data_IF_347173982989
#
_entry.id   IF_347173982989
#
_cell.length_a   1.000
_cell.length_b   1.000
_cell.length_c   1.000
_cell.angle_alpha   90.00
_cell.angle_beta   90.00
_cell.angle_gamma   90.00
#
_symmetry.space_group_name_H-M   'P 1'
#
loop_
_entity.id
_entity.type
_entity.pdbx_description
1 polymer ?
#
# COMPACT_ATOMS: atom_id res chain seq x y z
N UNK A 1 11.47 -5.02 0.45
CA UNK A 1 12.59 -3.51 0.96
C UNK A 1 14.25 -3.81 0.70
N UNK A 2 14.84 -4.16 -0.25
CA UNK A 2 15.80 -4.90 -0.24
C UNK A 2 15.79 -6.64 0.90
N UNK A 3 16.54 -6.49 2.20
CA UNK A 3 16.47 -7.82 2.33
C UNK A 3 15.44 -7.94 3.67
N UNK A 4 15.02 -6.87 3.84
CA UNK A 4 13.22 -6.46 4.90
C UNK A 4 12.02 -7.49 3.85
N UNK A 5 11.39 -7.56 4.43
CA UNK A 5 10.27 -8.26 4.25
C UNK A 5 8.85 -8.01 5.06
N UNK A 6 8.32 -6.82 4.45
CA UNK A 6 7.17 -6.61 5.48
C UNK A 6 5.82 -7.40 4.88
N UNK A 7 4.95 -8.26 6.38
CA UNK A 7 4.01 -8.60 6.06
C UNK A 7 2.75 -7.89 7.16
N UNK A 8 1.70 -8.05 6.28
CA UNK A 8 0.57 -7.92 7.12
C UNK A 8 0.11 -9.21 7.74
N UNK A 9 0.17 -8.90 9.29
CA UNK A 9 -1.27 -9.89 9.92
C UNK A 9 -2.44 -10.00 9.65
N UNK A 10 -3.19 -10.85 8.98
CA UNK A 10 -4.98 -10.15 8.97
C UNK A 10 -5.86 -11.20 8.45
N UNK A 11 -6.86 -11.33 8.00
CA UNK A 11 -7.95 -12.49 7.65
C UNK A 11 -7.08 -12.90 6.57
N UNK A 12 -6.37 -12.46 5.94
CA UNK A 12 -6.16 -12.99 4.32
C UNK A 12 -4.77 -14.05 4.62
N UNK A 13 -3.66 -13.32 5.59
CA UNK A 13 -2.03 -13.92 6.24
C UNK A 13 -2.64 -14.02 7.67
N UNK A 14 -2.27 -15.76 7.93
CA UNK A 14 -2.09 -16.13 9.28
C UNK A 14 -0.98 -16.33 9.85
N UNK A 15 -0.57 -16.04 10.97
CA UNK A 15 0.70 -16.49 11.85
C UNK A 15 1.63 -18.01 11.51
N UNK A 16 0.62 -18.87 10.48
CA UNK A 16 1.08 -20.04 9.89
C UNK A 16 1.76 -19.31 8.91
N UNK A 17 1.43 -18.88 7.77
CA UNK A 17 1.55 -18.54 6.39
C UNK A 17 3.07 -17.58 6.89
N UNK A 18 3.17 -16.82 8.21
CA UNK A 18 4.02 -15.88 8.22
C UNK A 18 4.86 -16.72 8.74
N UNK A 19 4.96 -17.92 9.50
CA UNK A 19 6.47 -19.07 10.06
C UNK A 19 6.42 -19.57 8.46
N UNK A 20 5.48 -19.57 7.86
CA UNK A 20 6.11 -20.63 6.68
C UNK A 20 7.09 -19.90 5.74
N UNK A 21 6.79 -18.65 5.62
CA UNK A 21 7.82 -17.44 4.90
C UNK A 21 9.36 -17.45 5.48
N UNK A 22 8.82 -17.28 6.88
CA UNK A 22 10.04 -17.28 7.74
C UNK A 22 11.08 -18.66 7.34
N UNK A 23 10.74 -19.62 7.59
CA UNK A 23 11.40 -20.65 7.51
C UNK A 23 12.12 -20.81 5.56
N UNK A 24 11.16 -20.54 4.52
CA UNK A 24 11.66 -20.46 3.19
C UNK A 24 12.61 -19.18 2.77
N UNK A 25 12.03 -18.11 3.12
CA UNK A 25 13.53 -17.16 3.42
C UNK A 25 14.56 -17.05 4.40
N UNK A 26 15.18 -17.53 4.97
CA UNK A 26 16.02 -17.67 5.72
C UNK A 26 16.84 -16.20 5.95
N UNK A 27 17.16 -15.52 4.66
CA UNK A 27 18.05 -14.86 3.94
C UNK A 27 17.29 -13.43 4.42
N UNK A 28 15.91 -13.40 4.70
CA UNK A 28 15.27 -12.34 4.74
C UNK A 28 14.60 -11.96 6.21
N UNK A 29 14.97 -10.66 6.76
CA UNK A 29 14.38 -10.05 7.90
C UNK A 29 12.96 -9.93 7.85
N UNK A 30 12.38 -10.87 7.85
CA UNK A 30 10.55 -10.65 8.22
C UNK A 30 9.45 -9.50 9.39
N UNK A 31 9.49 -8.51 8.98
CA UNK A 31 8.70 -7.75 9.67
C UNK A 31 7.21 -7.89 9.63
N UNK A 32 6.50 -8.18 11.01
CA UNK A 32 5.15 -8.66 10.83
C UNK A 32 4.30 -7.40 11.23
N UNK A 33 3.63 -6.57 10.64
CA UNK A 33 2.48 -5.52 10.69
C UNK A 33 1.52 -5.50 11.12
N UNK A 34 1.16 -5.00 12.48
CA UNK A 34 -0.03 -5.28 12.84
C UNK A 34 -0.92 -3.72 12.38
N UNK A 35 -2.26 -3.42 12.02
CA UNK A 35 -2.56 -2.60 12.17
C UNK A 35 -4.60 -2.23 13.09
N UNK A 36 -3.95 -2.18 14.18
CA UNK A 36 -4.96 -2.39 14.76
C UNK A 36 -6.34 -1.47 14.50
N UNK A 37 -6.53 -0.59 14.28
CA UNK A 37 -7.46 0.09 13.33
C UNK A 37 -8.34 0.44 12.18
N UNK A 38 -7.40 -1.16 11.37
CA UNK A 38 -8.28 -1.33 10.43
C UNK A 38 -9.14 -2.63 10.86
N UNK A 39 -10.37 -2.27 10.38
CA UNK A 39 -11.93 -3.18 10.79
C UNK A 39 -11.59 -4.59 9.82
N UNK A 40 -11.11 -4.51 8.70
CA UNK A 40 -10.88 -5.64 7.63
C UNK A 40 -9.25 -5.86 7.18
N UNK A 41 -8.24 -6.40 7.77
CA UNK A 41 -7.16 -6.30 7.70
C UNK A 41 -6.60 -7.46 6.61
N UNK A 42 -6.58 -6.87 5.36
CA UNK A 42 -6.63 -7.87 4.12
C UNK A 42 -5.65 -7.31 3.35
N UNK A 43 -5.26 -6.49 2.76
CA UNK A 43 -4.36 -6.16 1.85
C UNK A 43 -3.40 -4.78 2.65
N UNK A 44 -2.08 -5.12 2.89
CA UNK A 44 -1.12 -3.91 3.04
C UNK A 44 -0.96 -3.07 1.87
N UNK A 45 -1.43 -3.11 0.54
CA UNK A 45 -1.33 -2.28 -0.45
C UNK A 45 -2.01 -1.01 -0.63
N UNK A 46 -3.18 -1.41 0.00
CA UNK A 46 -4.33 -0.04 0.28
C UNK A 46 -3.70 0.10 1.72
N UNK A 47 -3.23 -0.21 2.80
CA UNK A 47 -2.81 0.25 3.73
C UNK A 47 -1.50 1.24 4.10
N UNK A 48 -0.29 0.81 3.53
CA UNK A 48 1.00 0.71 3.85
C UNK A 48 2.00 0.58 2.52
N UNK A 49 2.51 1.44 1.47
CA UNK A 49 2.67 1.39 0.49
C UNK A 49 3.89 1.97 0.31
N UNK A 50 5.13 1.20 0.30
CA UNK A 50 6.66 1.98 -0.49
C UNK A 50 6.58 2.52 -2.04
N UNK A 51 6.68 3.64 -1.82
CA UNK A 51 6.73 4.06 -3.03
C UNK A 51 7.96 4.66 -3.63
N UNK A 52 8.97 4.51 -3.32
CA UNK A 52 10.45 4.45 -3.51
C UNK A 52 11.65 3.95 -2.00
N UNK A 53 12.75 4.09 -2.20
CA UNK A 53 13.44 4.06 -0.75
C UNK A 53 13.22 5.03 -0.60
N UNK A 54 13.32 5.01 1.02
CA UNK A 54 12.93 6.34 2.09
C UNK A 54 11.63 6.85 1.87
N UNK A 55 10.70 6.33 0.93
CA UNK A 55 9.39 6.66 1.13
C UNK A 55 8.03 6.08 1.70
N UNK A 56 7.19 5.72 2.23
CA UNK A 56 6.07 4.96 1.92
C UNK A 56 5.16 5.76 2.32
N UNK A 57 3.73 5.22 1.57
CA UNK A 57 2.64 6.26 1.90
C UNK A 57 1.66 5.30 2.96
N UNK A 58 1.40 6.21 3.92
CA UNK A 58 0.00 5.34 4.61
C UNK A 58 -0.82 5.55 4.81
N UNK A 59 -1.79 4.59 4.88
CA UNK A 59 -3.71 5.32 5.28
C UNK A 59 -3.31 6.03 6.37
N UNK A 60 -4.22 7.34 6.26
CA UNK A 60 -4.02 7.79 7.96
C UNK A 60 -5.25 7.10 8.80
N UNK A 61 -6.13 6.36 7.93
CA UNK A 61 -7.22 5.45 8.66
C UNK A 61 -7.00 4.30 9.46
N UNK A 62 -6.05 3.71 9.38
CA UNK A 62 -5.00 2.17 9.18
C UNK A 62 -3.98 2.53 9.61
N UNK A 63 -3.13 3.54 11.03
CA UNK A 63 -1.89 3.92 10.91
C UNK A 63 -1.19 2.46 11.29
N UNK A 64 -0.22 2.80 11.39
CA UNK A 64 0.97 1.46 12.38
C UNK A 64 1.21 1.91 13.86
N UNK A 65 1.03 1.30 14.71
CA UNK A 65 1.72 1.68 15.90
C UNK A 65 2.78 2.08 16.10
N UNK A 66 3.29 3.19 16.93
CA UNK A 66 4.41 3.54 17.10
C UNK A 66 5.86 3.16 17.06
N UNK A 67 5.63 1.61 18.09
CA UNK A 67 6.51 0.90 18.00
C UNK A 67 7.07 0.30 16.91
N UNK A 68 6.36 0.29 15.54
CA UNK A 68 6.58 -0.48 14.34
C UNK A 68 6.64 0.86 13.33
N UNK A 69 6.34 1.77 13.63
CA UNK A 69 6.79 2.75 12.46
C UNK A 69 8.22 3.60 13.33
N UNK A 70 8.78 3.22 14.36
CA UNK A 70 10.57 3.38 14.54
C UNK A 70 11.31 2.72 13.76
N UNK A 71 10.88 1.55 13.15
CA UNK A 71 11.98 0.78 12.30
C UNK A 71 12.09 1.45 11.10
N UNK A 72 11.03 2.20 10.28
CA UNK A 72 11.33 3.35 9.22
C UNK A 72 12.11 4.10 9.37
N UNK A 73 11.46 5.02 10.64
CA UNK A 73 11.97 6.05 10.95
C UNK A 73 14.11 6.32 11.43
N UNK A 74 14.15 5.01 11.90
CA UNK A 74 15.68 4.61 12.69
C UNK A 74 16.24 4.30 11.26
N UNK A 75 15.70 4.14 9.93
CA UNK A 75 15.92 3.79 8.87
C UNK A 75 15.86 4.44 7.88
N UNK A 76 15.95 6.04 8.29
CA UNK A 76 16.02 7.46 7.36
C UNK A 76 14.73 6.74 6.36
N UNK A 77 13.35 6.48 6.67
CA UNK A 77 12.26 6.53 5.98
C UNK A 77 10.97 7.48 6.24
N UNK A 78 10.95 7.91 5.49
CA UNK A 78 9.42 9.04 6.05
C UNK A 78 8.08 8.51 5.70
N UNK A 79 7.60 8.45 6.01
CA UNK A 79 6.17 8.11 6.47
C UNK A 79 5.14 9.09 5.96
N UNK A 80 4.53 9.04 4.93
CA UNK A 80 3.65 10.80 4.41
C UNK A 80 1.76 9.63 4.68
N UNK A 81 1.41 10.57 4.92
CA UNK A 81 -0.34 10.14 5.39
C UNK A 81 -0.46 10.09 3.55
N UNK A 82 -1.27 9.43 3.23
CA UNK A 82 -2.17 9.20 1.55
C UNK A 82 -3.04 10.75 1.51
N UNK A 83 -3.35 11.17 0.33
CA UNK A 83 -4.28 12.24 0.03
C UNK A 83 -5.18 11.25 0.62
N UNK A 84 -6.54 12.25 0.73
CA UNK A 84 -8.00 11.71 0.74
C UNK A 84 -8.35 10.80 -0.82
N UNK A 85 -9.03 9.86 -0.37
CA UNK A 85 -9.77 9.60 -1.92
C UNK A 85 -10.33 10.72 -2.47
N UNK A 86 -10.68 10.94 -3.90
CA UNK A 86 -11.28 11.56 -4.86
C UNK A 86 -12.99 11.13 -4.32
N UNK A 87 -13.03 9.63 -3.93
CA UNK A 87 -14.46 9.16 -3.92
C UNK A 87 -14.92 8.96 -3.01
N UNK A 88 -16.35 9.53 -2.51
CA UNK A 88 -16.62 9.46 -1.25
C UNK A 88 -17.27 7.44 -0.98
N UNK A 89 -17.19 6.92 -1.90
CA UNK A 89 -17.34 5.59 -1.75
C UNK A 89 -16.82 5.11 -2.59
N UNK A 90 -16.91 3.78 -2.97
CA UNK A 90 -16.24 2.51 -3.45
C UNK A 90 -17.22 2.04 -4.41
N UNK A 91 -16.86 1.93 -6.01
CA UNK A 91 -17.88 1.62 -6.41
C UNK A 91 -18.71 -0.07 -6.44
N UNK A 92 -20.14 0.06 -7.00
CA UNK A 92 -20.89 -0.65 -6.60
C UNK A 92 -20.10 -2.07 -7.05
N UNK A 93 -20.77 -3.32 -6.13
CA UNK A 93 -19.78 -4.46 -5.71
C UNK A 93 -18.59 -4.55 -5.53
N UNK A 94 -17.81 -3.49 -4.80
CA UNK A 94 -16.43 -3.35 -4.71
C UNK A 94 -16.54 -3.81 -3.48
N UNK A 95 -15.51 -5.19 -3.02
CA UNK A 95 -15.19 -5.39 -1.77
C UNK A 95 -14.26 -4.98 -1.08
N UNK A 96 -13.42 -3.71 -1.54
CA UNK A 96 -12.62 -3.23 -0.90
C UNK A 96 -13.49 -1.53 -0.56
N UNK A 97 -12.48 -0.76 -0.04
CA UNK A 97 -12.61 0.42 0.67
C UNK A 97 -12.36 1.65 -0.26
N UNK A 98 -13.07 2.79 -0.02
CA UNK A 98 -12.59 4.27 -1.25
C UNK A 98 -10.70 3.82 -0.99
N UNK A 99 -9.90 3.44 0.21
CA UNK A 99 -8.76 3.55 -0.14
C UNK A 99 -7.93 2.93 -1.10
N UNK A 100 -8.16 2.71 -2.22
CA UNK A 100 -8.02 1.83 -3.10
C UNK A 100 -7.00 2.84 -4.18
N UNK A 101 -7.25 4.35 -3.82
CA UNK A 101 -6.86 5.41 -4.11
C UNK A 101 -5.37 5.25 -4.53
N UNK A 102 -4.91 4.27 -2.69
CA UNK A 102 -3.27 4.44 -2.67
C UNK A 102 -3.00 3.05 -3.41
N UNK A 103 -3.74 2.31 -3.95
CA UNK A 103 -3.13 0.91 -5.10
C UNK A 103 -2.44 1.60 -5.99
N UNK A 104 -1.44 2.43 -6.06
CA UNK A 104 -1.16 3.46 -7.38
C UNK A 104 0.31 1.63 -7.84
N UNK A 105 0.96 2.61 -8.62
CA UNK A 105 1.90 0.88 -9.57
C UNK A 105 3.32 1.88 -9.67
N UNK A 106 4.22 1.80 -9.08
CA UNK A 106 5.53 2.41 -9.31
C UNK A 106 6.62 1.96 -10.19
N UNK A 107 6.39 2.45 -11.58
CA UNK A 107 7.31 2.14 -12.72
C UNK A 107 8.74 1.95 -12.26
N UNK A 108 9.29 2.75 -12.06
CA UNK A 108 10.47 3.25 -11.34
C UNK A 108 10.90 3.92 -10.12
N UNK A 109 11.54 4.27 -9.45
CA UNK A 109 11.66 5.31 -8.06
C UNK A 109 11.55 6.90 -8.12
N UNK A 110 10.81 7.32 -10.21
CA UNK A 110 10.65 8.73 -9.83
C UNK A 110 9.06 8.36 -11.17
N UNK A 111 8.72 7.38 -11.26
CA UNK A 111 7.17 7.16 -12.35
C UNK A 111 6.20 6.21 -11.91
N UNK A 112 5.22 6.83 -11.71
CA UNK A 112 4.32 6.35 -10.68
C UNK A 112 2.59 6.10 -11.38
N UNK A 113 2.20 5.18 -12.08
CA UNK A 113 1.19 4.96 -12.01
C UNK A 113 -0.15 5.18 -11.35
N UNK A 114 -1.30 6.29 -11.58
CA UNK A 114 -2.65 6.28 -10.46
C UNK A 114 -3.86 6.63 -11.61
N UNK A 115 -5.05 5.85 -10.95
CA UNK A 115 -5.93 6.13 -11.44
C UNK A 115 -6.49 7.60 -11.52
N UNK A 116 -6.99 7.66 -12.95
CA UNK A 116 -7.31 9.26 -13.40
C UNK A 116 -7.95 9.84 -12.76
N UNK A 117 -8.89 9.08 -11.74
CA UNK A 117 -10.15 10.05 -11.30
C UNK A 117 -9.50 10.36 -9.69
N UNK A 118 -8.65 9.89 -9.21
CA UNK A 118 -7.75 10.27 -8.11
C UNK A 118 -7.31 11.49 -8.16
N UNK A 119 -7.62 12.49 -8.60
CA UNK A 119 -7.13 13.64 -8.39
C UNK A 119 -6.35 14.35 -7.40
N UNK A 120 -6.52 14.22 -6.34
CA UNK A 120 -5.62 14.26 -4.83
C UNK A 120 -4.21 13.69 -4.63
N UNK A 121 -4.92 12.14 -4.71
CA UNK A 121 -3.30 11.22 -5.28
C UNK A 121 -2.68 11.75 -6.02
N UNK A 122 -3.11 12.26 -7.24
CA UNK A 122 -2.30 12.48 -8.51
C UNK A 122 -1.52 14.03 -7.53
N UNK A 123 -1.86 14.90 -7.11
CA UNK A 123 -1.34 15.96 -6.96
C UNK A 123 -0.29 15.94 -5.57
N UNK A 124 -0.67 15.29 -4.74
CA UNK A 124 -0.18 14.88 -3.72
C UNK A 124 1.63 14.10 -4.39
N UNK A 125 1.26 13.38 -5.20
CA UNK A 125 2.51 12.60 -5.87
C UNK A 125 3.37 13.31 -6.80
N UNK A 126 2.60 14.36 -7.47
CA UNK A 126 3.32 15.33 -8.44
C UNK A 126 4.15 16.38 -7.12
N UNK A 127 3.45 16.70 -5.93
CA UNK A 127 4.35 17.53 -5.17
C UNK A 127 5.06 16.88 -4.46
N UNK A 128 4.99 15.54 -4.19
CA UNK A 128 6.32 14.73 -3.98
C UNK A 128 7.69 14.46 -4.90
N UNK A 129 7.81 14.88 -6.02
CA UNK A 129 8.40 14.97 -7.22
C UNK A 129 8.23 13.69 -7.95
N UNK A 130 7.14 13.14 -8.17
CA UNK A 130 7.07 11.94 -9.12
C UNK A 130 6.58 12.27 -10.46
N UNK A 131 7.28 11.68 -11.48
CA UNK A 131 6.15 11.66 -12.87
C UNK A 131 4.95 11.03 -12.71
N UNK A 132 3.89 11.47 -12.60
CA UNK A 132 2.25 10.75 -12.56
C UNK A 132 2.17 10.73 -13.65
N UNK A 133 1.75 9.45 -13.74
CA UNK A 133 0.79 8.71 -15.20
C UNK A 133 -0.64 8.14 -14.89
N UNK A 134 -1.90 9.62 -15.22
CA UNK A 134 -2.62 8.35 -14.94
C UNK A 134 -3.41 7.79 -15.77
N UNK A 135 -4.24 6.64 -15.53
CA UNK A 135 -4.89 5.24 -15.71
C UNK A 135 -6.33 5.31 -15.57
N UNK A 136 -6.77 5.04 -16.59
CA UNK A 136 -8.48 4.74 -16.87
C UNK A 136 -8.93 3.52 -16.15
N UNK A 137 -8.63 3.33 -14.62
CA UNK A 137 -8.32 2.23 -14.12
C UNK A 137 -9.84 1.40 -13.01
N UNK A 138 -10.42 2.71 -13.20
CA UNK A 138 -11.80 2.36 -11.77
C UNK A 138 -12.86 1.13 -12.05
N UNK A 139 -12.71 0.91 -13.24
CA UNK A 139 -13.71 -0.19 -13.84
C UNK A 139 -13.41 -1.48 -13.18
N UNK A 140 -11.76 -1.49 -12.90
CA UNK A 140 -11.37 -2.57 -12.40
C UNK A 140 -11.48 -2.70 -10.84
N UNK A 141 -11.71 -1.52 -10.40
CA UNK A 141 -12.21 -1.66 -8.78
C UNK A 141 -13.12 -3.08 -8.22
N UNK A 142 -14.41 -3.04 -8.92
CA UNK A 142 -15.29 -3.89 -7.99
C UNK A 142 -14.40 -5.70 -8.30
N UNK A 143 -13.55 -6.03 -8.58
CA UNK A 143 -12.67 -6.81 -8.54
C UNK A 143 -11.71 -7.16 -7.43
N UNK A 144 -11.87 -6.05 -6.35
CA UNK A 144 -11.12 -6.02 -5.12
C UNK A 144 -9.77 -5.73 -5.26
N UNK A 145 -9.37 -4.70 -6.39
CA UNK A 145 -8.01 -4.49 -6.65
C UNK A 145 -7.90 -3.23 -7.53
N UNK A 146 -6.88 -2.21 -7.70
CA UNK A 146 -6.08 -1.16 -8.68
C UNK A 146 -5.41 -1.44 -9.38
N UNK A 147 -4.01 -0.56 -9.54
CA UNK A 147 -3.39 -1.07 -10.59
C UNK A 147 -2.31 -1.59 -9.92
N UNK A 148 -1.82 -1.84 -8.75
CA UNK A 148 -1.03 -2.69 -8.28
C UNK A 148 -0.94 -4.35 -8.17
N UNK A 149 -2.35 -4.47 -7.56
CA UNK A 149 -2.99 -5.84 -7.58
C UNK A 149 -3.06 -6.63 -8.86
N UNK A 150 -3.21 -5.72 -9.98
CA UNK A 150 -3.91 -6.03 -10.71
C UNK A 150 -2.50 -6.51 -11.94
N UNK A 151 -1.45 -5.88 -11.62
CA UNK A 151 -0.73 -6.42 -12.67
C UNK A 151 0.40 -7.79 -12.20
N UNK A 152 -0.22 -8.22 -10.93
CA UNK A 152 0.49 -9.31 -10.83
C UNK A 152 0.43 -10.49 -11.26
N UNK A 153 -0.69 -10.51 -12.50
CA UNK A 153 -1.43 -11.93 -13.27
C UNK A 153 -1.13 -11.62 -14.79
N UNK A 154 0.09 -10.31 -14.78
CA UNK A 154 0.81 -10.40 -16.66
C UNK A 154 1.56 -11.06 -16.73
#
# INVERSE_FOLDING_TARGET
MGKDLFIQHGFTTNLKGIDWIKRHFPDQRIHVLNFPTDPFPTHIDATFTPLRPGLILNNPERRLPDEQRKIFYDNDWEIVDAARPAHNSPPPLCYSSVWLSMNVLMLDPKTVCVEETEVHQMDQLDKLNFEVVPVPFRDAYPFGGALHLSLIHI
#
